data_IF_249641479295
#
_entry.id   IF_249641479295
#
_cell.length_a   1.000
_cell.length_b   1.000
_cell.length_c   1.000
_cell.angle_alpha   90.00
_cell.angle_beta   90.00
_cell.angle_gamma   90.00
#
_symmetry.space_group_name_H-M   'P 1'
#
loop_
_entity.id
_entity.type
_entity.pdbx_description
1 polymer ?
#
# COMPACT_ATOMS: atom_id res chain seq x y z
N UNK A 1 -10.58 -8.76 -3.74
CA UNK A 1 -10.79 -7.20 -2.64
C UNK A 1 -9.90 -6.10 -3.34
N UNK A 2 -8.71 -6.40 -2.68
CA UNK A 2 -7.05 -5.39 -3.01
C UNK A 2 -7.02 -5.03 -4.38
N UNK A 3 -7.08 -5.82 -5.37
CA UNK A 3 -7.39 -5.82 -6.72
C UNK A 3 -8.39 -4.36 -7.12
N UNK A 4 -9.13 -4.36 -6.45
CA UNK A 4 -10.64 -3.21 -6.65
C UNK A 4 -10.51 -1.70 -6.11
N UNK A 5 -10.04 -2.17 -4.30
CA UNK A 5 -9.87 -0.49 -3.49
C UNK A 5 -8.89 0.28 -3.84
N UNK A 6 -7.66 -0.62 -3.83
CA UNK A 6 -6.26 0.00 -3.71
C UNK A 6 -6.22 0.85 -5.10
N UNK A 7 -6.96 0.74 -6.41
CA UNK A 7 -6.58 1.37 -7.37
C UNK A 7 -7.60 2.90 -7.24
N UNK A 8 -8.86 2.60 -6.35
CA UNK A 8 -9.98 3.41 -6.61
C UNK A 8 -9.04 4.57 -5.16
N UNK A 9 -8.89 3.87 -3.83
CA UNK A 9 -8.11 4.79 -3.04
C UNK A 9 -6.89 5.69 -3.82
N UNK A 10 -5.98 4.81 -4.37
CA UNK A 10 -5.19 6.09 -5.04
C UNK A 10 -5.17 7.05 -5.58
N UNK A 11 -6.32 6.53 -6.43
CA UNK A 11 -6.80 7.54 -7.39
C UNK A 11 -7.33 8.66 -6.93
N UNK A 12 -8.20 8.56 -5.79
CA UNK A 12 -9.26 9.68 -4.72
C UNK A 12 -7.58 9.96 -4.03
N UNK A 13 -6.94 9.60 -3.62
CA UNK A 13 -5.75 10.55 -2.89
C UNK A 13 -4.93 11.09 -3.93
N UNK A 14 -5.07 11.00 -4.93
CA UNK A 14 -3.85 11.44 -6.25
C UNK A 14 -2.53 10.68 -5.63
N UNK A 15 -2.64 9.53 -5.70
CA UNK A 15 -1.24 8.96 -5.30
C UNK A 15 -1.35 8.02 -6.42
N UNK A 16 0.79 7.99 -7.29
CA UNK A 16 0.79 6.74 -8.13
C UNK A 16 0.77 5.76 -7.14
N UNK A 17 1.00 4.25 -7.77
CA UNK A 17 1.75 3.25 -7.02
C UNK A 17 2.60 3.35 -6.22
N UNK A 18 3.45 4.07 -6.63
CA UNK A 18 4.84 4.13 -6.20
C UNK A 18 4.95 5.00 -4.80
N UNK A 19 3.78 6.03 -4.80
CA UNK A 19 3.59 6.88 -3.51
C UNK A 19 3.57 5.76 -2.30
N UNK A 20 2.93 4.74 -2.33
CA UNK A 20 2.06 4.34 -1.23
C UNK A 20 3.72 3.49 -0.72
N UNK A 21 3.77 3.31 0.88
CA UNK A 21 4.28 2.73 1.64
C UNK A 21 4.58 1.22 1.18
N UNK A 22 6.35 0.48 1.20
CA UNK A 22 6.22 -0.24 0.66
C UNK A 22 5.95 -1.60 2.15
N UNK A 23 5.23 -1.49 3.25
CA UNK A 23 5.03 -2.04 3.94
C UNK A 23 3.39 -1.69 4.58
N UNK A 24 2.15 -1.80 4.66
CA UNK A 24 1.30 -1.13 5.36
C UNK A 24 0.08 -2.37 5.40
N UNK A 25 -0.72 -1.82 6.08
CA UNK A 25 -2.00 -2.75 6.21
C UNK A 25 -3.00 -2.10 6.15
N UNK A 26 -4.44 -2.14 6.41
CA UNK A 26 -5.79 -1.97 6.44
C UNK A 26 -6.54 -2.60 6.80
N UNK A 27 -7.42 -2.14 8.13
CA UNK A 27 -8.67 -3.34 8.61
C UNK A 27 -9.40 -2.58 8.14
N UNK A 28 -10.31 -3.66 7.88
CA UNK A 28 -11.90 -3.49 7.79
C UNK A 28 -12.80 -4.28 8.37
N UNK A 29 -13.95 -3.52 8.82
CA UNK A 29 -15.46 -3.60 9.77
C UNK A 29 -16.07 -4.23 8.54
N UNK A 30 -16.84 -5.56 9.27
CA UNK A 30 -17.92 -6.15 8.53
C UNK A 30 -19.29 -5.26 8.59
N UNK A 31 -19.55 -5.18 7.43
CA UNK A 31 -20.85 -4.20 7.38
C UNK A 31 -22.54 -5.14 6.57
N UNK A 32 -23.67 -4.09 6.52
CA UNK A 32 -24.81 -4.85 6.40
C UNK A 32 -24.32 -5.61 4.99
N UNK A 33 -24.73 -7.05 4.61
CA UNK A 33 -24.97 -7.24 3.63
C UNK A 33 -25.58 -6.80 2.32
N UNK A 34 -25.30 -6.42 0.81
CA UNK A 34 -25.73 -6.28 -0.08
C UNK A 34 -26.85 -6.71 -0.56
N UNK A 35 -27.20 -6.30 -1.47
CA UNK A 35 -29.06 -6.56 -1.81
C UNK A 35 -28.90 -7.84 -2.65
N UNK A 36 -27.43 -8.69 -2.75
CA UNK A 36 -27.18 -10.23 -3.09
C UNK A 36 -26.97 -11.01 -2.01
N UNK A 37 -26.84 -10.23 -0.96
CA UNK A 37 -26.61 -10.95 0.69
C UNK A 37 -24.97 -11.05 0.31
N UNK A 38 -24.12 -10.37 -0.14
CA UNK A 38 -23.05 -10.32 -0.09
C UNK A 38 -22.34 -9.44 1.07
N UNK A 39 -21.47 -9.92 2.00
CA UNK A 39 -20.69 -9.05 2.70
C UNK A 39 -20.01 -7.76 2.22
N UNK A 40 -20.36 -6.93 2.76
CA UNK A 40 -19.81 -5.58 2.65
C UNK A 40 -18.73 -5.37 3.56
N UNK A 41 -17.70 -4.50 3.38
CA UNK A 41 -16.59 -3.84 4.05
C UNK A 41 -16.58 -2.42 4.60
N UNK A 42 -15.97 -1.65 5.17
CA UNK A 42 -16.21 -0.86 5.78
C UNK A 42 -14.62 -0.49 6.07
N UNK A 43 -13.75 -0.12 5.14
CA UNK A 43 -12.31 0.20 5.87
C UNK A 43 -12.09 1.03 7.25
N UNK A 44 -11.66 1.00 8.39
CA UNK A 44 -11.68 1.89 9.34
C UNK A 44 -10.17 2.33 9.57
N UNK A 45 -9.23 1.67 9.36
CA UNK A 45 -8.27 2.38 9.28
C UNK A 45 -6.98 1.57 8.27
N UNK A 46 -5.96 2.41 8.37
CA UNK A 46 -4.44 2.28 7.61
C UNK A 46 -3.15 2.38 8.65
N UNK A 47 -2.17 0.82 8.45
CA UNK A 47 -1.52 1.56 9.13
C UNK A 47 0.03 1.20 8.25
N UNK A 48 0.64 2.24 8.88
CA UNK A 48 1.75 2.30 7.47
C UNK A 48 3.13 2.10 9.11
N UNK A 49 3.81 1.01 8.76
CA UNK A 49 5.41 0.77 9.20
C UNK A 49 4.67 -0.41 10.34
N UNK A 50 3.59 -1.26 10.84
CA UNK A 50 3.45 -1.97 11.96
C UNK A 50 2.81 -2.89 11.61
N UNK A 51 3.10 -4.16 10.67
CA UNK A 51 2.43 -5.23 9.92
C UNK A 51 3.13 -6.38 10.64
N UNK A 52 2.20 -7.11 11.29
CA UNK A 52 2.28 -8.14 12.25
C UNK A 52 1.07 -9.08 11.95
N UNK A 53 1.73 -10.11 11.32
CA UNK A 53 2.77 -10.75 10.91
C UNK A 53 3.14 -10.04 9.99
N UNK A 54 4.66 -10.22 9.66
CA UNK A 54 4.74 -10.07 8.20
C UNK A 54 4.74 -11.24 7.61
N UNK A 55 4.12 -11.36 6.23
CA UNK A 55 4.35 -12.35 5.25
C UNK A 55 5.30 -13.10 5.13
N UNK A 56 5.87 -14.22 4.26
CA UNK A 56 7.21 -14.68 4.53
C UNK A 56 7.43 -14.20 2.70
N UNK A 57 6.24 -14.13 1.90
CA UNK A 57 6.49 -13.43 0.85
C UNK A 57 6.72 -11.97 0.45
N UNK A 58 6.74 -11.34 1.91
CA UNK A 58 6.52 -9.73 1.74
C UNK A 58 8.13 -9.40 1.89
N UNK A 59 8.86 -10.25 1.86
CA UNK A 59 10.46 -10.22 2.57
C UNK A 59 11.20 -9.74 1.45
N UNK A 60 10.81 -10.52 0.25
CA UNK A 60 11.47 -9.64 -1.33
C UNK A 60 11.13 -8.91 -1.83
N UNK A 61 9.64 -8.66 -1.98
CA UNK A 61 9.03 -7.50 -2.12
C UNK A 61 9.39 -6.21 -1.65
N UNK A 62 9.60 -6.09 0.05
CA UNK A 62 10.14 -5.21 0.65
C UNK A 62 11.56 -4.36 0.20
N UNK A 63 12.52 -6.10 0.27
CA UNK A 63 14.00 -5.64 -0.33
C UNK A 63 14.27 -5.12 -1.34
N UNK A 64 13.28 -5.39 -2.74
CA UNK A 64 13.39 -5.24 -3.62
C UNK A 64 13.31 -3.29 -3.72
N UNK A 65 11.79 -2.97 -3.24
CA UNK A 65 11.12 -1.82 -2.74
C UNK A 65 12.20 -1.17 -2.38
N UNK A 66 12.61 -1.24 -1.38
CA UNK A 66 13.04 -0.46 -0.26
C UNK A 66 14.55 -0.49 -1.06
N UNK A 67 15.29 -0.99 -2.24
CA UNK A 67 16.26 -0.90 -2.47
C UNK A 67 16.43 0.11 -3.63
N UNK A 68 15.22 -0.22 -4.65
CA UNK A 68 14.59 1.07 -5.43
C UNK A 68 14.78 2.15 -5.32
N UNK A 69 14.27 2.64 -4.23
CA UNK A 69 13.60 4.00 -3.50
C UNK A 69 15.25 4.18 -3.21
N UNK A 70 16.33 3.60 -2.59
CA UNK A 70 17.31 3.69 -2.30
C UNK A 70 18.42 4.97 -3.62
N UNK A 71 18.14 4.00 -4.49
CA UNK A 71 19.08 4.28 -6.06
C UNK A 71 18.12 5.54 -6.30
N UNK A 72 17.41 6.11 -6.61
CA UNK A 72 16.08 6.94 -7.00
C UNK A 72 16.39 8.28 -5.77
N UNK A 73 16.56 8.00 -4.71
CA UNK A 73 16.81 9.36 -3.73
C UNK A 73 18.09 9.62 -4.30
N UNK A 74 19.26 8.88 -4.21
CA UNK A 74 20.59 9.09 -4.54
C UNK A 74 20.79 9.56 -6.19
N UNK A 75 19.87 9.17 -7.09
CA UNK A 75 20.71 9.47 -8.31
C UNK A 75 20.17 11.31 -8.02
N UNK A 76 18.92 11.40 -7.55
CA UNK A 76 18.48 12.73 -7.62
C UNK A 76 19.34 13.56 -6.65
N UNK A 77 19.54 13.00 -5.61
CA UNK A 77 20.92 13.85 -4.64
C UNK A 77 21.74 14.21 -5.92
N UNK A 78 22.46 13.41 -6.29
CA UNK A 78 23.86 13.26 -7.40
C UNK A 78 22.82 14.64 -8.59
N UNK A 79 22.42 14.38 -9.34
CA UNK A 79 21.89 15.29 -10.15
C UNK A 79 21.64 16.49 -9.79
N UNK A 80 21.07 16.59 -8.27
CA UNK A 80 20.74 18.27 -7.52
C UNK A 80 22.05 18.83 -7.33
N UNK A 81 23.26 18.23 -7.43
CA UNK A 81 24.33 18.95 -6.96
C UNK A 81 26.05 18.97 -8.06
N UNK A 82 25.20 18.59 -9.28
CA UNK A 82 26.22 19.09 -10.59
C UNK A 82 25.50 20.48 -10.99
#
# INVERSE_FOLDING_TARGET
MEAAWIPEMTALLGLELEDLPAIWDADFLLGPTDAAGEDTYVLWDINVSAVYPILDEAHDALAETTLRRLIDVRAYQTARRA
#
